data_IF_981334086656
#
_entry.id   IF_981334086656
#
_cell.length_a   1.000
_cell.length_b   1.000
_cell.length_c   1.000
_cell.angle_alpha   90.00
_cell.angle_beta   90.00
_cell.angle_gamma   90.00
#
_symmetry.space_group_name_H-M   'P 1'
#
loop_
_entity.id
_entity.type
_entity.pdbx_description
1 polymer ?
#
# COMPACT_ATOMS: atom_id res chain seq x y z
N UNK A 1 -13.11 20.74 -9.16
CA UNK A 1 -13.05 19.52 -8.51
C UNK A 1 -11.78 18.70 -8.43
N UNK A 2 -10.52 18.91 -7.52
CA UNK A 2 -9.23 18.48 -7.70
C UNK A 2 -9.16 16.98 -8.32
N UNK A 3 -9.02 16.52 -9.67
CA UNK A 3 -8.83 15.55 -9.93
C UNK A 3 -7.57 14.60 -8.97
N UNK A 4 -7.54 13.85 -7.94
CA UNK A 4 -6.49 13.20 -7.33
C UNK A 4 -5.23 12.42 -7.55
N UNK A 5 -4.76 13.21 -7.86
CA UNK A 5 -3.28 12.52 -8.77
C UNK A 5 -3.22 11.03 -8.58
N UNK A 6 -3.33 10.40 -9.68
CA UNK A 6 -3.34 8.87 -9.37
C UNK A 6 -1.77 9.13 -10.00
N UNK A 7 -1.16 8.91 -9.13
CA UNK A 7 0.16 8.26 -8.53
C UNK A 7 -0.59 6.89 -8.04
N UNK A 8 -0.07 6.35 -9.68
CA UNK A 8 -0.01 4.65 -9.43
C UNK A 8 0.39 4.29 -8.35
N UNK A 9 -0.41 4.51 -7.18
CA UNK A 9 0.22 3.56 -5.98
C UNK A 9 -0.66 2.49 -5.81
N UNK A 10 0.30 1.63 -5.68
CA UNK A 10 0.51 -0.14 -5.98
C UNK A 10 0.61 -0.36 -4.18
N UNK A 11 -0.06 -1.43 -3.83
CA UNK A 11 0.48 -2.22 -2.80
C UNK A 11 2.02 -2.62 -3.36
N UNK A 12 1.71 -2.76 -1.58
CA UNK A 12 3.66 -3.21 -2.11
C UNK A 12 3.65 -4.88 -1.64
N UNK A 13 2.19 -5.24 -1.71
CA UNK A 13 2.11 -6.87 -1.36
C UNK A 13 2.37 -7.20 -3.18
N UNK A 14 3.34 -8.10 -3.03
CA UNK A 14 3.46 -8.57 -4.47
C UNK A 14 2.56 -9.33 -5.26
N UNK A 15 2.06 -10.06 -4.23
CA UNK A 15 0.95 -10.78 -4.67
C UNK A 15 -0.84 -10.45 -5.53
N UNK A 16 -0.96 -9.24 -4.15
CA UNK A 16 -1.93 -8.14 -5.00
C UNK A 16 -1.72 -7.50 -5.91
N UNK A 17 -0.72 -6.73 -5.93
CA UNK A 17 -0.42 -5.99 -7.43
C UNK A 17 -2.25 -4.87 -7.55
N UNK A 18 -2.69 -4.71 -6.21
CA UNK A 18 -3.64 -3.57 -6.04
C UNK A 18 -3.04 -2.16 -6.71
N UNK A 19 -3.58 -1.43 -8.02
CA UNK A 19 -3.41 -0.07 -8.25
C UNK A 19 -4.30 0.90 -8.00
N UNK A 20 -5.22 0.35 -6.69
CA UNK A 20 -6.74 1.22 -6.85
C UNK A 20 -6.85 0.16 -5.36
N UNK A 21 -7.53 1.13 -4.42
CA UNK A 21 -8.31 0.88 -2.89
C UNK A 21 -8.78 1.95 -2.20
N UNK A 22 -9.63 1.82 -1.75
CA UNK A 22 -10.37 3.43 -0.67
C UNK A 22 -9.84 3.47 0.32
N UNK A 23 -8.67 3.12 0.22
CA UNK A 23 -8.13 3.56 1.67
C UNK A 23 -6.58 2.85 1.59
N UNK A 24 -5.76 3.43 1.65
CA UNK A 24 -4.63 3.32 2.04
C UNK A 24 -3.72 2.74 3.49
N UNK A 25 -2.95 1.45 3.90
CA UNK A 25 -3.19 1.54 4.83
C UNK A 25 -1.40 1.46 4.73
N UNK A 26 -0.91 1.98 6.32
CA UNK A 26 0.65 2.14 6.85
C UNK A 26 1.20 0.76 7.33
N UNK A 27 1.93 0.39 6.56
CA UNK A 27 2.50 -1.19 6.82
C UNK A 27 3.73 -0.66 7.40
N UNK A 28 4.82 -2.22 7.27
CA UNK A 28 6.25 -2.13 8.04
C UNK A 28 6.90 -0.95 7.16
N UNK A 29 7.96 -1.07 8.06
CA UNK A 29 9.29 -0.11 7.40
C UNK A 29 9.92 -0.67 6.46
N UNK A 30 10.55 -0.25 5.46
CA UNK A 30 11.33 -0.60 4.76
C UNK A 30 12.39 -0.16 4.59
N UNK A 31 13.46 -0.98 4.28
CA UNK A 31 15.43 -0.71 4.56
C UNK A 31 15.44 0.88 3.93
N UNK A 32 15.14 1.33 2.69
CA UNK A 32 15.02 2.97 2.61
C UNK A 32 14.43 3.64 3.98
N UNK A 33 13.96 3.43 4.79
CA UNK A 33 13.44 4.10 5.97
C UNK A 33 11.77 4.60 5.23
N UNK A 34 11.34 4.47 4.27
CA UNK A 34 10.15 4.77 4.10
C UNK A 34 9.01 3.93 4.45
N UNK A 35 7.81 3.56 4.28
CA UNK A 35 6.42 3.11 5.59
C UNK A 35 6.32 2.68 3.73
N UNK A 36 5.94 0.87 4.23
CA UNK A 36 5.11 0.20 2.81
C UNK A 36 3.61 0.87 2.93
N UNK A 37 2.99 0.68 1.82
CA UNK A 37 1.71 1.25 1.66
C UNK A 37 0.91 -0.48 1.03
N UNK A 38 -0.10 -0.21 2.02
CA UNK A 38 -0.94 -1.46 1.75
C UNK A 38 -2.54 -1.03 1.30
N UNK A 39 -2.81 -2.26 0.12
CA UNK A 39 -4.53 -1.77 0.03
C UNK A 39 -5.34 -2.24 1.55
N UNK A 40 -6.58 -1.90 1.28
CA UNK A 40 -7.21 -2.60 2.57
C UNK A 40 -7.35 -4.28 2.48
N UNK A 41 -7.08 -4.74 1.37
CA UNK A 41 -7.14 -5.96 1.32
C UNK A 41 -6.31 -6.67 1.88
N UNK A 42 -4.85 -6.09 2.04
CA UNK A 42 -4.02 -6.44 2.50
C UNK A 42 -3.21 -5.76 3.94
N UNK A 43 -4.10 -4.93 4.84
CA UNK A 43 -3.49 -4.57 5.86
C UNK A 43 -3.01 -5.72 7.08
N UNK A 44 -3.83 -7.09 6.97
CA UNK A 44 -3.30 -8.13 7.81
C UNK A 44 -2.30 -8.75 7.68
N UNK A 45 -1.14 -8.47 6.40
CA UNK A 45 -0.04 -9.50 5.81
C UNK A 45 1.20 -8.53 6.33
N UNK A 46 0.71 -7.67 7.75
CA UNK A 46 1.40 -6.63 8.05
C UNK A 46 3.04 -7.17 9.20
N UNK A 47 2.99 -8.35 9.25
CA UNK A 47 4.08 -9.22 10.10
C UNK A 47 4.30 -10.56 9.11
N UNK A 48 5.44 -10.55 8.78
CA UNK A 48 6.20 -12.05 8.76
C UNK A 48 6.07 -12.21 10.11
N UNK A 49 5.50 -13.65 11.01
CA UNK A 49 5.88 -14.13 12.20
C UNK A 49 7.28 -14.58 11.26
#
# INVERSE_FOLDING_TARGET
MATPSSFLKTCFNTKCGASSTERWWKGWRLRSGDVAELSDRCEYVLFPL
#
